data_IF_163813226925
#
_entry.id   IF_163813226925
#
_cell.length_a   1.000
_cell.length_b   1.000
_cell.length_c   1.000
_cell.angle_alpha   90.00
_cell.angle_beta   90.00
_cell.angle_gamma   90.00
#
_symmetry.space_group_name_H-M   'P 1'
#
loop_
_entity.id
_entity.type
_entity.pdbx_description
1 polymer ?
#
# COMPACT_ATOMS: atom_id res chain seq x y z
N UNK A 1 -17.84 -6.58 24.23
CA UNK A 1 -19.34 -6.27 24.67
C UNK A 1 -20.37 -7.64 23.75
N UNK A 2 -21.04 -8.23 24.26
CA UNK A 2 -22.12 -9.39 23.45
C UNK A 2 -23.24 -8.33 22.64
N UNK A 3 -23.15 -8.08 21.61
CA UNK A 3 -24.38 -8.09 20.73
C UNK A 3 -24.82 -9.10 19.99
N UNK A 4 -26.21 -9.25 20.03
CA UNK A 4 -27.11 -10.48 19.39
C UNK A 4 -25.39 -12.18 19.15
N UNK A 5 -25.17 -12.47 20.32
CA UNK A 5 -24.43 -13.58 20.97
C UNK A 5 -22.98 -13.36 19.73
N UNK A 6 -22.25 -12.27 19.41
CA UNK A 6 -21.15 -12.22 18.76
C UNK A 6 -20.68 -11.37 19.82
N UNK A 7 -19.23 -11.73 20.18
CA UNK A 7 -18.21 -10.75 21.13
C UNK A 7 -17.62 -10.16 19.94
N UNK A 8 -17.59 -8.83 20.41
CA UNK A 8 -17.32 -7.37 19.59
C UNK A 8 -16.58 -6.87 20.89
N UNK A 9 -15.21 -6.65 20.38
CA UNK A 9 -14.35 -5.43 20.89
C UNK A 9 -14.64 -4.21 20.38
N UNK A 10 -14.45 -3.16 21.16
CA UNK A 10 -14.86 -1.64 20.98
C UNK A 10 -13.44 -0.74 21.07
N UNK A 11 -12.73 -0.01 19.70
CA UNK A 11 -11.84 0.89 20.72
C UNK A 11 -12.15 1.75 20.35
N UNK A 12 -12.71 2.70 21.61
CA UNK A 12 -13.12 4.04 22.04
C UNK A 12 -12.16 5.13 21.95
N UNK A 13 -12.11 5.75 21.64
CA UNK A 13 -11.41 7.27 21.40
C UNK A 13 -11.72 8.60 21.21
N UNK A 14 -11.77 9.44 22.64
CA UNK A 14 -12.16 10.58 22.96
C UNK A 14 -11.08 11.69 22.48
N UNK A 15 -12.13 13.17 21.92
CA UNK A 15 -10.67 14.28 21.55
C UNK A 15 -11.49 15.19 21.96
N UNK A 16 -11.27 15.98 22.68
CA UNK A 16 -11.90 17.77 22.85
C UNK A 16 -11.93 18.48 21.71
N UNK A 17 -12.63 19.06 21.31
CA UNK A 17 -13.13 20.18 20.44
C UNK A 17 -13.37 21.31 20.87
N UNK A 18 -13.24 22.36 20.04
CA UNK A 18 -14.14 23.61 20.26
C UNK A 18 -15.61 23.73 21.00
N UNK A 19 -16.28 22.83 20.54
CA UNK A 19 -17.79 22.52 20.75
C UNK A 19 -18.09 21.60 21.75
N UNK A 20 -17.51 20.33 21.83
CA UNK A 20 -17.47 19.49 23.00
C UNK A 20 -16.42 18.28 22.65
N UNK A 21 -16.59 17.14 22.86
CA UNK A 21 -16.10 16.40 23.10
C UNK A 21 -16.71 15.39 21.79
N UNK A 22 -15.49 14.62 20.94
CA UNK A 22 -15.60 13.88 19.88
C UNK A 22 -15.83 12.66 20.10
N UNK A 23 -16.75 11.32 20.01
CA UNK A 23 -16.46 10.37 20.43
C UNK A 23 -16.10 9.59 19.38
N UNK A 24 -14.91 8.84 18.78
CA UNK A 24 -14.78 7.71 17.79
C UNK A 24 -15.09 6.41 18.21
N UNK A 25 -15.82 5.56 17.97
CA UNK A 25 -16.19 4.06 18.57
C UNK A 25 -15.50 3.42 17.13
N UNK A 26 -14.59 2.40 17.16
CA UNK A 26 -14.28 1.40 16.20
C UNK A 26 -14.52 0.35 16.61
N UNK A 27 -15.30 -0.35 15.92
CA UNK A 27 -16.29 -1.74 15.87
C UNK A 27 -15.10 -2.80 15.51
N UNK A 28 -14.65 -3.81 15.96
CA UNK A 28 -13.47 -4.59 15.79
C UNK A 28 -14.65 -6.05 16.17
N UNK A 29 -14.67 -6.46 14.02
CA UNK A 29 -15.65 -7.74 14.68
C UNK A 29 -14.42 -8.91 14.37
N UNK A 30 -14.45 -9.83 15.85
CA UNK A 30 -13.04 -10.76 16.07
C UNK A 30 -13.61 -12.37 15.52
N UNK A 31 -14.79 -12.49 14.96
CA UNK A 31 -14.88 -13.81 14.69
C UNK A 31 -15.12 -14.37 13.66
N UNK A 32 -15.32 -13.48 12.40
CA UNK A 32 -15.88 -14.15 10.57
C UNK A 32 -15.01 -14.59 10.01
N UNK A 33 -13.66 -13.84 9.24
CA UNK A 33 -13.70 -12.98 8.28
C UNK A 33 -12.33 -14.08 7.68
N UNK A 34 -11.11 -14.63 8.47
CA UNK A 34 -9.93 -14.20 8.68
C UNK A 34 -9.14 -15.69 8.56
N UNK A 35 -9.42 -17.01 8.55
CA UNK A 35 -9.22 -17.92 8.99
C UNK A 35 -8.27 -18.60 7.24
N UNK A 36 -9.30 -18.16 5.97
CA UNK A 36 -8.88 -19.04 4.76
C UNK A 36 -8.56 -17.95 3.76
N UNK A 37 -7.10 -18.83 3.54
CA UNK A 37 -6.57 -18.10 2.25
C UNK A 37 -7.07 -17.93 1.02
N UNK A 38 -8.18 -19.16 0.55
CA UNK A 38 -9.11 -19.08 -0.55
C UNK A 38 -10.24 -17.75 -0.30
N UNK A 39 -10.65 -17.48 0.95
CA UNK A 39 -11.78 -16.66 0.80
C UNK A 39 -11.15 -14.97 0.69
N UNK A 40 -9.57 -14.34 0.71
CA UNK A 40 -9.19 -13.35 0.74
C UNK A 40 -9.94 -12.76 -0.85
N UNK A 41 -9.96 -13.49 -1.60
CA UNK A 41 -10.22 -13.06 -3.45
C UNK A 41 -8.75 -12.78 -4.13
N UNK A 42 -7.79 -13.85 -4.14
CA UNK A 42 -7.60 -13.55 -4.97
C UNK A 42 -7.93 -14.68 -6.37
N UNK A 43 -7.28 -14.00 -7.45
CA UNK A 43 -7.31 -14.73 -8.62
C UNK A 43 -6.60 -15.96 -8.22
N UNK A 44 -7.09 -17.06 -8.96
CA UNK A 44 -6.05 -18.51 -8.97
C UNK A 44 -4.85 -18.52 -9.21
N UNK A 45 -4.24 -17.61 -10.17
CA UNK A 45 -3.04 -17.37 -10.62
C UNK A 45 -2.26 -17.02 -9.12
N UNK A 46 -2.28 -16.18 -9.11
CA UNK A 46 -2.08 -15.01 -7.83
C UNK A 46 -1.98 -15.66 -6.47
N UNK A 47 -3.04 -16.62 -6.40
CA UNK A 47 -3.40 -17.29 -4.93
C UNK A 47 -1.90 -18.69 -5.03
N UNK A 48 -2.31 -19.30 -5.95
CA UNK A 48 -1.07 -20.17 -6.14
C UNK A 48 0.24 -19.37 -5.77
N UNK A 49 0.37 -18.61 -6.93
CA UNK A 49 1.80 -17.63 -6.67
C UNK A 49 2.25 -17.16 -4.87
N UNK A 50 1.31 -16.83 -4.58
CA UNK A 50 1.11 -16.05 -2.80
C UNK A 50 0.89 -17.56 -1.87
N UNK A 51 0.74 -18.97 -2.49
CA UNK A 51 0.77 -20.45 -1.73
C UNK A 51 2.72 -20.35 -1.69
N UNK A 52 2.65 -20.44 -2.73
CA UNK A 52 4.11 -20.74 -3.04
C UNK A 52 5.31 -19.87 -2.57
N UNK A 53 5.24 -18.21 -2.41
CA UNK A 53 5.43 -17.56 -1.84
C UNK A 53 6.09 -17.58 -0.17
N UNK A 54 4.31 -17.86 0.56
CA UNK A 54 4.97 -18.05 1.77
C UNK A 54 5.26 -19.90 2.35
N UNK A 55 5.37 -20.29 1.69
CA UNK A 55 5.44 -21.75 1.61
C UNK A 55 7.59 -21.98 1.61
N UNK A 56 8.22 -20.81 1.27
CA UNK A 56 9.13 -21.08 1.11
C UNK A 56 9.88 -20.98 2.31
N UNK A 57 11.10 -21.43 2.65
CA UNK A 57 11.87 -21.96 4.12
C UNK A 57 12.38 -20.30 3.88
N UNK A 58 12.59 -19.53 3.32
CA UNK A 58 13.14 -18.20 3.57
C UNK A 58 12.85 -16.84 2.83
N UNK A 59 13.16 -15.79 3.22
CA UNK A 59 12.78 -14.51 2.34
C UNK A 59 12.18 -13.22 3.05
N UNK A 60 12.24 -12.71 2.33
CA UNK A 60 11.12 -11.66 2.95
C UNK A 60 9.75 -11.47 1.71
N UNK A 61 8.22 -11.88 2.42
CA UNK A 61 7.16 -11.64 1.70
C UNK A 61 6.79 -10.51 2.10
N UNK A 62 5.85 -9.15 1.42
CA UNK A 62 5.84 -8.16 1.63
C UNK A 62 4.09 -8.17 0.95
N UNK A 63 3.31 -7.43 2.22
CA UNK A 63 1.70 -7.01 1.68
C UNK A 63 1.78 -5.24 1.93
N UNK A 64 1.40 -4.56 0.96
CA UNK A 64 1.09 -3.21 0.62
C UNK A 64 -0.20 -3.24 0.53
N UNK A 65 0.25 -1.69 0.61
CA UNK A 65 -1.19 -1.01 0.52
C UNK A 65 -1.86 0.13 1.88
N UNK A 66 -2.38 1.08 1.02
CA UNK A 66 -2.97 1.94 2.34
C UNK A 66 -3.86 1.30 3.41
N UNK A 67 -3.93 2.47 4.39
CA UNK A 67 -4.49 2.25 5.68
C UNK A 67 -6.17 1.65 5.17
N UNK A 68 -6.52 0.35 6.00
CA UNK A 68 -7.74 -0.13 5.83
C UNK A 68 -7.82 -1.33 4.32
N UNK A 69 -6.57 -1.24 3.75
CA UNK A 69 -6.59 -2.33 2.53
C UNK A 69 -6.68 -3.64 2.85
N UNK A 70 -7.03 -4.23 3.77
CA UNK A 70 -7.10 -5.59 4.62
C UNK A 70 -5.81 -5.85 4.41
N UNK A 71 -4.59 -5.67 4.67
CA UNK A 71 -3.32 -5.90 4.98
C UNK A 71 -3.54 -7.18 5.97
N UNK A 72 -3.50 -6.97 7.51
CA UNK A 72 -3.44 -7.58 8.50
C UNK A 72 -4.09 -9.01 8.48
N UNK A 73 -5.57 -8.27 7.66
CA UNK A 73 -6.24 -10.00 7.48
C UNK A 73 -5.25 -10.70 6.47
N UNK A 74 -4.91 -10.63 5.29
CA UNK A 74 -4.15 -11.13 4.42
C UNK A 74 -2.84 -11.66 5.27
N UNK A 75 -2.35 -10.86 6.74
CA UNK A 75 -1.28 -11.66 6.69
C UNK A 75 -1.79 -12.51 8.01
N UNK A 76 -2.69 -12.46 8.44
CA UNK A 76 -3.13 -13.56 9.54
C UNK A 76 -3.65 -14.74 8.81
N UNK A 77 -4.19 -14.61 8.02
CA UNK A 77 -4.49 -15.92 6.74
C UNK A 77 -3.49 -16.92 6.52
N UNK A 78 -2.96 -16.20 6.22
CA UNK A 78 -0.76 -16.56 5.82
C UNK A 78 -0.33 -17.12 6.46
N UNK A 79 -0.59 -16.65 8.40
CA UNK A 79 -0.30 -17.35 9.38
C UNK A 79 -0.96 -18.80 10.09
N UNK A 80 -2.34 -18.10 9.77
CA UNK A 80 -2.97 -19.53 10.06
C UNK A 80 -2.72 -20.72 9.14
N UNK A 81 -2.77 -20.44 7.63
CA UNK A 81 -2.26 -21.41 6.40
C UNK A 81 -1.18 -22.04 6.69
N UNK A 82 0.08 -21.39 7.74
CA UNK A 82 1.33 -21.97 8.16
C UNK A 82 1.30 -22.53 9.16
N UNK A 83 0.05 -22.52 10.03
CA UNK A 83 0.41 -22.82 11.73
C UNK A 83 0.02 -24.03 11.73
N UNK A 84 1.52 -24.87 11.85
CA UNK A 84 1.31 -26.18 12.57
C UNK A 84 2.48 -26.66 13.40
N UNK A 85 2.18 -27.77 14.47
CA UNK A 85 2.97 -28.31 15.61
C UNK A 85 4.17 -27.97 15.25
N UNK A 86 5.22 -28.13 13.98
CA UNK A 86 6.38 -28.82 13.93
C UNK A 86 6.91 -27.04 13.45
N UNK A 87 6.10 -26.09 13.66
CA UNK A 87 5.80 -24.58 12.73
C UNK A 87 6.66 -23.93 13.96
N UNK A 88 7.67 -22.97 14.88
CA UNK A 88 7.37 -22.01 15.52
C UNK A 88 7.40 -20.60 14.28
N UNK A 89 6.47 -19.85 14.77
CA UNK A 89 6.25 -19.04 14.13
C UNK A 89 5.89 -17.63 15.69
N UNK A 90 6.72 -16.69 15.36
CA UNK A 90 6.85 -15.29 16.27
C UNK A 90 6.29 -14.57 15.68
N UNK A 91 5.30 -13.11 16.21
CA UNK A 91 4.93 -12.31 15.67
C UNK A 91 5.67 -11.06 16.54
N UNK A 92 5.82 -10.02 15.69
CA UNK A 92 5.73 -8.02 16.55
C UNK A 92 4.85 -7.95 15.87
N UNK A 93 3.81 -6.52 16.89
CA UNK A 93 2.57 -5.95 16.48
C UNK A 93 2.40 -4.65 17.21
N UNK A 94 1.94 -3.45 16.90
CA UNK A 94 1.18 -2.79 17.11
C UNK A 94 -0.37 -2.22 16.80
N UNK A 95 -1.31 -2.65 17.10
CA UNK A 95 -1.27 -3.70 18.37
C UNK A 95 -1.84 -5.11 18.19
N UNK A 96 -1.56 -6.07 18.88
CA UNK A 96 -2.10 -7.60 18.29
C UNK A 96 -4.00 -7.20 18.39
N UNK A 97 -3.89 -7.60 17.10
CA UNK A 97 -5.78 -6.93 16.87
C UNK A 97 -6.25 -8.12 17.52
N UNK A 98 -6.08 -9.72 17.51
CA UNK A 98 -6.49 -10.40 17.76
C UNK A 98 -5.40 -11.56 18.22
N UNK A 99 -5.87 -12.73 19.35
CA UNK A 99 -5.12 -13.73 19.71
C UNK A 99 -5.52 -15.12 18.62
N UNK A 100 -3.98 -15.45 17.80
CA UNK A 100 -3.77 -16.78 16.95
C UNK A 100 -4.05 -18.00 18.18
N UNK A 101 -4.27 -19.15 18.27
CA UNK A 101 -3.60 -20.46 18.99
C UNK A 101 -2.52 -20.56 17.57
N UNK A 102 -1.35 -21.39 18.82
CA UNK A 102 0.00 -21.73 18.44
C UNK A 102 0.78 -20.92 17.46
N UNK A 103 0.51 -19.82 17.83
CA UNK A 103 1.40 -18.50 17.29
C UNK A 103 1.91 -17.29 18.52
N UNK A 104 3.18 -17.12 18.42
CA UNK A 104 4.08 -16.66 19.61
C UNK A 104 3.37 -15.27 19.27
N UNK A 105 2.79 -14.47 20.30
CA UNK A 105 2.62 -12.76 19.18
C UNK A 105 2.91 -11.93 20.37
N UNK A 106 3.99 -11.35 20.00
CA UNK A 106 4.34 -9.84 21.15
C UNK A 106 3.59 -8.94 20.94
N UNK A 107 3.15 -7.83 21.75
CA UNK A 107 2.75 -6.51 21.52
C UNK A 107 4.03 -5.50 21.50
N UNK A 108 4.05 -4.32 20.58
CA UNK A 108 5.08 -3.46 20.83
C UNK A 108 4.37 -2.43 22.40
N UNK A 109 5.53 -2.33 22.64
CA UNK A 109 5.22 -1.77 24.08
C UNK A 109 6.64 -0.42 24.42
N UNK A 110 6.52 0.63 23.93
CA UNK A 110 7.29 1.81 24.35
C UNK A 110 7.62 2.57 25.41
N UNK A 111 7.19 1.94 26.56
CA UNK A 111 6.75 2.34 27.93
C UNK A 111 7.87 1.78 28.42
N UNK A 112 8.39 0.73 28.06
CA UNK A 112 9.58 -0.47 28.89
C UNK A 112 10.72 -0.34 27.63
N UNK A 113 10.25 0.26 26.00
CA UNK A 113 11.55 0.53 25.26
C UNK A 113 11.15 -0.74 24.14
N UNK A 114 10.46 -1.61 24.21
CA UNK A 114 10.14 -2.65 23.57
C UNK A 114 9.85 -2.39 21.75
N UNK A 115 10.24 -1.67 21.03
CA UNK A 115 10.40 -1.26 19.61
C UNK A 115 10.33 -2.72 18.64
N UNK A 116 9.77 -2.29 17.27
CA UNK A 116 9.60 -3.31 16.28
C UNK A 116 11.28 -3.78 16.40
N UNK A 117 11.97 -2.71 15.88
CA UNK A 117 13.61 -3.42 15.84
C UNK A 117 14.13 -4.02 17.25
N UNK A 118 14.03 -3.97 18.29
CA UNK A 118 14.26 -4.56 19.31
C UNK A 118 13.78 -5.69 19.61
N UNK A 119 11.96 -5.96 19.29
CA UNK A 119 11.49 -7.14 19.75
C UNK A 119 11.98 -8.05 18.81
N UNK A 120 11.59 -7.51 17.20
CA UNK A 120 12.33 -8.61 16.35
C UNK A 120 14.01 -9.05 16.51
N UNK A 121 15.06 -8.12 16.70
CA UNK A 121 15.80 -9.43 17.72
C UNK A 121 16.06 -10.02 18.79
N UNK A 122 14.95 -9.69 19.26
CA UNK A 122 14.81 -11.03 20.63
C UNK A 122 14.21 -12.00 20.07
N UNK A 123 13.23 -12.26 19.03
CA UNK A 123 12.49 -12.88 18.40
C UNK A 123 13.61 -13.85 17.51
N UNK A 124 14.74 -13.49 17.00
CA UNK A 124 15.89 -14.23 16.55
C UNK A 124 16.82 -15.11 17.58
N UNK A 125 16.57 -14.65 18.79
CA UNK A 125 17.00 -15.86 19.90
C UNK A 125 16.16 -16.74 20.53
N UNK A 126 15.07 -16.88 19.57
CA UNK A 126 13.94 -17.93 19.57
C UNK A 126 13.65 -18.93 19.09
N UNK A 127 14.50 -19.23 18.28
CA UNK A 127 14.62 -20.51 17.13
C UNK A 127 13.30 -20.71 16.48
N UNK A 128 12.73 -19.00 15.36
CA UNK A 128 11.82 -19.19 15.30
C UNK A 128 11.95 -19.64 13.44
N UNK A 129 10.57 -20.16 13.01
CA UNK A 129 10.78 -20.92 11.30
C UNK A 129 10.21 -19.20 10.92
N UNK A 130 9.78 -18.78 11.16
CA UNK A 130 8.25 -17.85 10.53
C UNK A 130 8.43 -16.61 11.47
N UNK A 131 8.86 -15.56 11.02
CA UNK A 131 8.25 -13.98 11.81
C UNK A 131 7.64 -13.43 11.19
N UNK A 132 6.61 -12.58 11.48
CA UNK A 132 6.01 -11.73 10.99
C UNK A 132 6.16 -10.24 12.02
N UNK A 133 6.63 -9.58 11.37
CA UNK A 133 6.54 -7.90 11.99
C UNK A 133 5.66 -7.14 10.94
N UNK A 134 4.67 -6.63 11.92
CA UNK A 134 3.41 -5.93 11.86
C UNK A 134 3.38 -4.83 10.95
N UNK A 135 4.66 -4.02 10.58
CA UNK A 135 4.83 -3.26 9.72
C UNK A 135 6.23 -2.31 9.74
N UNK A 136 6.83 -2.43 8.20
CA UNK A 136 8.23 -1.74 8.51
C UNK A 136 8.35 -0.11 8.34
N UNK A 137 8.23 0.78 9.34
CA UNK A 137 8.34 2.21 9.05
C UNK A 137 9.83 2.50 8.88
N UNK A 138 10.58 1.79 9.72
CA UNK A 138 12.25 2.83 9.33
C UNK A 138 13.25 1.90 8.92
N UNK A 139 14.15 2.37 8.68
CA UNK A 139 15.66 1.37 8.07
C UNK A 139 15.90 0.26 9.26
N UNK A 140 15.92 0.80 10.49
CA UNK A 140 16.07 0.02 11.35
C UNK A 140 15.71 -1.54 11.54
N UNK A 141 14.31 -1.32 11.08
CA UNK A 141 13.25 -2.43 11.48
C UNK A 141 13.94 -3.36 10.02
N UNK A 142 13.56 -2.50 9.06
CA UNK A 142 14.27 -2.99 7.68
C UNK A 142 15.58 -4.14 7.51
N UNK A 143 16.26 -3.38 8.11
CA UNK A 143 17.45 -4.21 8.22
C UNK A 143 17.61 -5.33 9.08
N UNK A 144 16.81 -5.24 10.31
CA UNK A 144 16.99 -6.42 10.93
C UNK A 144 16.00 -7.67 10.19
N UNK A 145 15.11 -7.38 9.59
CA UNK A 145 13.79 -8.04 8.63
C UNK A 145 14.54 -8.83 7.78
N UNK A 146 15.62 -8.04 7.11
CA UNK A 146 16.36 -8.34 5.81
C UNK A 146 17.52 -9.70 6.42
N UNK A 147 18.20 -9.19 7.53
CA UNK A 147 19.26 -9.82 8.18
C UNK A 147 18.77 -11.30 8.36
N UNK A 148 17.75 -11.22 9.21
CA UNK A 148 16.65 -12.50 9.73
C UNK A 148 16.27 -13.29 8.25
N UNK A 149 15.36 -12.61 7.20
CA UNK A 149 15.54 -13.30 5.81
C UNK A 149 16.87 -14.37 5.60
N UNK A 150 17.93 -13.43 5.20
CA UNK A 150 19.36 -14.20 4.96
C UNK A 150 20.19 -15.36 5.61
N UNK A 151 19.33 -15.23 7.49
CA UNK A 151 19.72 -16.37 7.95
C UNK A 151 19.15 -17.50 8.38
N UNK A 152 17.95 -17.66 7.75
CA UNK A 152 17.35 -18.90 7.28
C UNK A 152 15.88 -19.13 7.89
N UNK A 153 15.36 -17.47 7.75
CA UNK A 153 13.93 -17.57 8.02
C UNK A 153 12.85 -16.94 7.04
N UNK A 154 11.53 -17.46 6.96
CA UNK A 154 10.82 -16.33 6.65
C UNK A 154 9.99 -14.91 6.95
N UNK A 155 10.22 -14.07 6.42
CA UNK A 155 9.75 -12.77 7.25
C UNK A 155 8.44 -12.45 6.05
N UNK A 156 7.55 -12.44 6.79
CA UNK A 156 5.85 -11.77 6.67
C UNK A 156 6.17 -10.09 7.47
N UNK A 157 5.72 -9.18 6.40
CA UNK A 157 5.37 -7.82 6.88
C UNK A 157 4.79 -7.10 6.10
N UNK A 158 4.10 -6.02 6.45
CA UNK A 158 3.71 -4.68 6.02
C UNK A 158 4.36 -3.76 5.13
N UNK A 159 4.06 -3.23 4.28
CA UNK A 159 4.12 -1.77 3.93
C UNK A 159 3.72 -0.83 3.67
N UNK A 160 3.55 0.86 3.27
CA UNK A 160 2.81 1.51 2.71
C UNK A 160 3.62 1.99 1.57
N UNK A 161 3.03 1.20 0.77
CA UNK A 161 3.23 1.55 -0.92
C UNK A 161 1.87 1.30 -1.72
N UNK A 162 1.86 2.00 -2.97
CA UNK A 162 0.44 2.25 -3.65
C UNK A 162 0.40 0.87 -4.55
N UNK A 163 1.80 0.09 -5.23
CA UNK A 163 1.98 -0.62 -6.21
C UNK A 163 3.47 -1.74 -5.79
N UNK A 164 3.34 -2.62 -6.47
CA UNK A 164 4.20 -3.92 -5.64
C UNK A 164 5.74 -3.46 -6.03
N UNK A 165 5.77 -2.77 -7.55
CA UNK A 165 6.79 -2.56 -7.62
C UNK A 165 7.48 -1.62 -7.25
N UNK A 166 7.05 -0.17 -7.01
CA UNK A 166 7.10 1.02 -5.71
C UNK A 166 7.94 0.47 -4.74
N UNK A 167 7.61 -0.64 -3.75
CA UNK A 167 8.10 -1.32 -2.83
C UNK A 167 9.63 -1.68 -2.97
N UNK A 168 9.71 -1.99 -4.36
CA UNK A 168 11.42 -1.93 -4.35
C UNK A 168 12.31 -1.30 -4.17
N UNK A 169 11.39 0.65 -4.27
CA UNK A 169 12.24 1.79 -4.33
C UNK A 169 12.33 1.87 -3.27
N UNK A 170 10.87 1.93 -2.49
CA UNK A 170 10.89 2.37 -1.19
C UNK A 170 11.67 1.99 -0.25
N UNK A 171 12.16 0.01 -0.57
CA UNK A 171 12.97 -0.28 0.87
C UNK A 171 14.58 0.68 0.36
N UNK A 172 14.62 0.61 -0.97
CA UNK A 172 16.30 1.41 -1.48
C UNK A 172 16.16 2.83 -0.95
N UNK A 173 14.58 3.40 -0.77
CA UNK A 173 14.57 5.46 -0.15
C UNK A 173 14.62 5.47 1.14
N UNK A 174 14.77 3.99 1.68
CA UNK A 174 14.82 3.70 3.02
C UNK A 174 16.34 4.09 3.98
N UNK A 175 17.38 3.56 2.41
CA UNK A 175 18.52 3.43 2.89
C UNK A 175 19.09 1.63 2.84
N UNK A 176 18.37 0.95 2.49
CA UNK A 176 18.71 -0.50 2.11
C UNK A 176 19.38 -0.29 0.88
N UNK A 177 20.33 -0.87 1.24
CA UNK A 177 21.25 -1.45 0.25
C UNK A 177 20.83 -2.47 -1.22
N UNK A 178 20.56 -1.72 -2.69
CA UNK A 178 20.02 -2.84 -3.27
C UNK A 178 20.60 -3.93 -3.46
N UNK A 179 21.29 -4.76 -3.29
CA UNK A 179 22.18 -6.21 -3.20
C UNK A 179 21.18 -6.97 -2.33
N UNK A 180 21.19 -6.01 -0.79
CA UNK A 180 19.91 -6.65 0.53
C UNK A 180 18.81 -7.02 -0.35
N UNK A 181 18.14 -5.83 -0.69
CA UNK A 181 16.53 -5.82 -1.41
C UNK A 181 16.90 -6.78 -2.48
N UNK A 182 17.44 -7.29 -3.72
CA UNK A 182 17.50 -8.00 -4.32
C UNK A 182 17.81 -9.77 -3.73
N UNK A 183 18.47 -10.06 -2.49
CA UNK A 183 19.16 -11.17 -2.31
C UNK A 183 17.66 -11.32 -1.05
N UNK A 184 16.75 -10.68 -0.45
CA UNK A 184 16.44 -10.91 0.76
C UNK A 184 14.79 -11.13 0.01
N UNK A 185 14.07 -10.33 -0.94
CA UNK A 185 12.76 -10.23 -1.37
C UNK A 185 12.48 -11.10 -2.28
N UNK A 186 11.60 -12.13 -1.61
CA UNK A 186 11.15 -13.33 -2.45
C UNK A 186 9.93 -12.59 -3.15
N UNK A 187 8.65 -11.75 -2.63
CA UNK A 187 7.70 -11.25 -3.37
C UNK A 187 6.95 -10.19 -2.82
N UNK A 188 6.61 -9.30 -3.36
CA UNK A 188 5.43 -8.39 -3.00
C UNK A 188 4.01 -8.35 -3.71
N UNK A 189 3.03 -8.12 -2.31
CA UNK A 189 2.02 -8.55 -2.65
C UNK A 189 1.36 -7.03 -2.29
N UNK A 190 0.59 -6.48 -3.33
CA UNK A 190 -0.23 -4.75 -2.98
C UNK A 190 -1.72 -5.34 -3.56
N UNK A 191 -2.24 -4.29 -2.20
CA UNK A 191 -3.51 -4.70 -2.13
C UNK A 191 -4.81 -3.83 -2.04
N UNK A 192 -5.80 -3.59 -2.13
CA UNK A 192 -6.69 -2.69 -2.32
C UNK A 192 -8.19 -3.41 -1.72
N UNK A 193 -8.91 -2.64 -0.98
CA UNK A 193 -10.36 -3.08 -1.04
C UNK A 193 -11.09 -2.32 -1.66
N UNK A 194 -11.80 -2.99 -2.60
CA UNK A 194 -12.99 -2.56 -3.16
C UNK A 194 -14.35 -2.78 -2.34
N UNK A 195 -15.68 -2.04 -3.09
CA UNK A 195 -17.00 -2.31 -2.34
C UNK A 195 -17.44 -3.13 -3.61
N UNK A 196 -18.03 -4.22 -2.98
CA UNK A 196 -19.14 -5.37 -3.74
C UNK A 196 -20.47 -5.30 -4.28
N UNK A 197 -20.50 -5.62 -5.47
CA UNK A 197 -22.29 -4.95 -5.77
C UNK A 197 -23.05 -5.96 -4.78
N UNK A 198 -24.16 -5.54 -4.94
CA UNK A 198 -25.09 -5.75 -4.01
C UNK A 198 -25.82 -7.24 -4.31
N UNK A 199 -25.70 -8.70 -3.81
CA UNK A 199 -26.64 -9.64 -4.42
C UNK A 199 -27.95 -9.26 -4.85
N UNK A 200 -28.27 -8.63 -4.14
CA UNK A 200 -30.21 -8.39 -3.97
C UNK A 200 -30.44 -7.80 -4.87
N UNK A 201 -29.88 -6.37 -5.40
CA UNK A 201 -30.26 -5.84 -6.45
C UNK A 201 -29.48 -5.59 -7.28
N UNK A 202 -28.26 -6.72 -7.93
CA UNK A 202 -27.56 -6.31 -8.96
C UNK A 202 -29.06 -6.42 -10.69
N UNK A 203 -28.11 -5.89 -11.16
CA UNK A 203 -28.76 -5.62 -12.71
C UNK A 203 -27.71 -5.18 -13.94
N UNK A 204 -27.90 -6.25 -14.91
CA UNK A 204 -27.34 -5.57 -16.05
C UNK A 204 -27.44 -4.82 -16.60
N UNK A 205 -26.48 -4.34 -17.23
CA UNK A 205 -26.23 -3.02 -18.00
C UNK A 205 -25.05 -3.40 -19.22
N UNK A 206 -25.51 -2.85 -20.44
CA UNK A 206 -24.82 -2.58 -21.61
C UNK A 206 -23.74 -1.83 -21.36
N UNK A 207 -22.34 -2.04 -21.70
CA UNK A 207 -21.25 -1.42 -21.54
C UNK A 207 -21.31 0.22 -22.35
N UNK A 208 -20.82 0.79 -22.09
CA UNK A 208 -20.53 2.46 -22.81
C UNK A 208 -19.58 1.87 -24.35
N UNK A 209 -19.55 2.84 -24.85
CA UNK A 209 -18.42 2.29 -26.24
C UNK A 209 -17.20 2.34 -25.38
N UNK A 210 -16.53 3.76 -24.41
CA UNK A 210 -16.05 4.21 -23.58
C UNK A 210 -15.50 2.98 -22.77
N UNK A 211 -16.38 1.93 -22.00
CA UNK A 211 -15.49 1.30 -20.89
C UNK A 211 -15.47 -0.23 -21.70
N UNK A 212 -16.02 -0.45 -23.55
CA UNK A 212 -15.75 -1.08 -23.86
C UNK A 212 -13.98 -0.89 -24.56
N UNK A 213 -13.76 -0.02 -24.37
CA UNK A 213 -12.46 0.63 -24.81
C UNK A 213 -11.40 0.28 -23.85
N UNK A 214 -11.82 0.52 -22.76
CA UNK A 214 -11.18 0.62 -21.51
C UNK A 214 -10.73 -1.25 -21.16
N UNK A 215 -11.78 -2.06 -21.39
CA UNK A 215 -11.31 -3.72 -21.70
C UNK A 215 -10.23 -3.77 -22.55
N UNK A 216 -10.94 -3.31 -23.72
CA UNK A 216 -9.94 -4.00 -24.63
C UNK A 216 -8.57 -3.10 -25.07
N UNK A 217 -8.31 -2.02 -24.22
CA UNK A 217 -6.84 -1.83 -23.59
C UNK A 217 -5.93 -2.67 -23.16
N UNK A 218 -6.82 -3.25 -21.89
CA UNK A 218 -6.62 -4.62 -21.24
C UNK A 218 -6.29 -5.84 -21.92
N UNK A 219 -6.34 -6.36 -23.05
CA UNK A 219 -6.90 -7.54 -23.49
C UNK A 219 -8.20 -8.36 -23.30
N UNK A 220 -9.18 -7.61 -22.66
CA UNK A 220 -10.72 -8.09 -22.52
C UNK A 220 -11.45 -7.39 -23.57
N UNK A 221 -12.72 -8.24 -23.52
CA UNK A 221 -13.64 -8.66 -24.20
C UNK A 221 -14.97 -7.91 -22.60
N UNK A 222 -15.88 -7.48 -23.21
CA UNK A 222 -17.37 -7.16 -21.72
C UNK A 222 -18.40 -6.97 -22.37
N UNK A 223 -19.05 -7.76 -23.02
CA UNK A 223 -20.69 -7.37 -23.08
C UNK A 223 -21.84 -7.16 -22.45
N UNK A 224 -21.60 -7.72 -20.89
CA UNK A 224 -22.09 -6.88 -20.12
C UNK A 224 -21.73 -6.52 -18.35
N UNK A 225 -22.35 -5.53 -18.33
CA UNK A 225 -21.57 -5.00 -16.99
C UNK A 225 -23.03 -5.00 -15.83
N UNK A 226 -22.52 -5.13 -14.53
CA UNK A 226 -23.29 -5.97 -13.50
C UNK A 226 -23.25 -4.65 -12.58
N UNK A 227 -24.36 -3.71 -11.81
CA UNK A 227 -23.99 -2.48 -11.16
C UNK A 227 -25.42 -3.18 -10.18
N UNK A 228 -25.05 -2.75 -8.87
CA UNK A 228 -26.30 -2.20 -7.99
C UNK A 228 -27.32 -1.38 -8.37
N UNK A 229 -28.61 -1.25 -8.08
CA UNK A 229 -29.48 -0.44 -8.56
C UNK A 229 -30.16 0.44 -7.12
N UNK A 230 -29.40 -0.51 -5.88
CA UNK A 230 -29.72 0.60 -4.38
C UNK A 230 -31.20 -0.46 -4.42
N UNK A 231 -31.01 -0.82 -3.13
CA UNK A 231 -32.00 -1.51 -2.21
C UNK A 231 -31.98 -1.12 -0.65
N UNK A 232 -32.90 -1.72 -0.18
CA UNK A 232 -33.08 -1.53 1.40
C UNK A 232 -31.95 -2.13 2.02
N UNK A 233 -31.40 -3.47 1.30
CA UNK A 233 -30.68 -4.47 2.36
C UNK A 233 -29.00 -3.88 2.15
N UNK A 234 -28.71 -3.27 1.23
CA UNK A 234 -27.61 -2.19 0.53
C UNK A 234 -27.96 -0.80 0.69
N UNK A 235 -28.59 -0.43 1.93
CA UNK A 235 -28.65 1.21 2.32
C UNK A 235 -28.80 1.98 1.23
N UNK A 236 -29.30 1.49 -0.30
CA UNK A 236 -29.40 2.34 -1.12
C UNK A 236 -28.31 2.25 -1.79
N UNK A 237 -27.14 2.05 -1.55
CA UNK A 237 -25.79 2.22 -1.64
C UNK A 237 -25.65 1.78 -3.29
N UNK A 238 -26.28 0.40 -3.30
CA UNK A 238 -25.94 -0.58 -4.57
C UNK A 238 -25.03 -1.61 -4.46
N UNK A 239 -24.59 -1.61 -2.55
CA UNK A 239 -23.02 -1.91 -2.66
C UNK A 239 -23.19 -2.85 -1.18
N UNK A 240 -22.67 -4.22 -1.44
CA UNK A 240 -22.85 -4.85 0.42
C UNK A 240 -21.26 -5.72 0.64
N UNK A 241 -20.17 -5.33 1.40
CA UNK A 241 -19.13 -5.86 2.16
C UNK A 241 -18.35 -4.92 1.25
N UNK A 242 -16.68 -5.67 1.14
CA UNK A 242 -16.06 -5.85 0.30
C UNK A 242 -15.34 -6.52 -0.12
N UNK A 243 -14.43 -6.52 -0.86
CA UNK A 243 -13.55 -7.90 -1.47
C UNK A 243 -11.95 -7.12 -2.00
N UNK A 244 -11.08 -7.90 -2.13
CA UNK A 244 -9.75 -7.50 -2.06
C UNK A 244 -9.59 -7.37 -3.86
N UNK A 245 -8.85 -6.25 -4.02
CA UNK A 245 -8.09 -6.06 -5.43
C UNK A 245 -6.30 -7.09 -5.06
N UNK A 246 -5.81 -7.27 -5.94
CA UNK A 246 -4.54 -7.91 -5.93
C UNK A 246 -3.61 -7.84 -6.82
N UNK A 247 -2.44 -7.37 -6.62
CA UNK A 247 -1.32 -7.24 -7.49
C UNK A 247 -0.13 -7.80 -6.86
N UNK A 248 0.42 -9.24 -7.70
CA UNK A 248 1.12 -9.49 -6.82
C UNK A 248 2.69 -10.00 -7.97
N UNK A 249 4.06 -9.43 -7.05
CA UNK A 249 5.19 -9.68 -7.94
C UNK A 249 6.18 -10.08 -6.80
N UNK A 250 6.48 -11.68 -7.83
CA UNK A 250 7.41 -12.65 -7.54
C UNK A 250 8.69 -12.64 -8.18
N UNK A 251 9.95 -11.84 -6.89
CA UNK A 251 10.73 -11.94 -7.74
C UNK A 251 11.81 -13.19 -8.37
N UNK A 252 11.82 -12.61 -9.37
CA UNK A 252 12.89 -13.69 -10.47
C UNK A 252 14.12 -13.16 -10.14
N UNK A 253 15.22 -14.55 -10.61
CA UNK A 253 16.46 -13.83 -10.95
C UNK A 253 17.15 -12.83 -12.13
N UNK A 254 16.24 -12.71 -12.85
CA UNK A 254 16.35 -11.56 -13.86
C UNK A 254 15.99 -10.22 -13.42
N UNK A 255 14.86 -10.04 -12.86
CA UNK A 255 14.64 -8.74 -11.65
C UNK A 255 15.73 -8.94 -10.56
N UNK A 256 16.39 -9.65 -9.97
CA UNK A 256 17.28 -9.39 -9.11
C UNK A 256 18.54 -8.81 -9.76
N UNK A 257 19.05 -9.16 -10.68
CA UNK A 257 20.38 -8.41 -11.84
C UNK A 257 19.57 -7.24 -12.34
N UNK A 258 18.67 -6.91 -12.32
CA UNK A 258 18.05 -5.06 -13.25
C UNK A 258 18.28 -4.43 -11.78
N UNK A 259 18.12 -4.98 -10.04
CA UNK A 259 18.29 -4.25 -9.23
C UNK A 259 19.86 -4.27 -8.96
N UNK A 260 20.53 -5.26 -8.75
CA UNK A 260 21.91 -5.33 -8.40
C UNK A 260 22.38 -4.21 -9.70
N UNK A 261 22.37 -4.43 -10.96
CA UNK A 261 23.03 -3.56 -11.99
C UNK A 261 22.30 -2.00 -12.11
N UNK A 262 22.07 -1.58 -10.83
CA UNK A 262 21.35 -0.28 -11.09
C UNK A 262 20.23 -0.56 -12.29
N UNK A 263 20.35 -0.97 -13.01
CA UNK A 263 19.21 -0.88 -14.33
C UNK A 263 18.05 0.48 -14.05
N UNK A 264 17.41 0.87 -15.14
CA UNK A 264 16.47 1.63 -14.87
C UNK A 264 15.13 0.82 -15.02
N UNK A 265 14.27 1.26 -13.69
CA UNK A 265 13.33 0.66 -13.16
C UNK A 265 12.16 0.37 -14.12
N UNK A 266 11.90 1.03 -15.38
CA UNK A 266 11.10 0.81 -16.73
C UNK A 266 11.63 -0.90 -16.80
N UNK A 267 12.76 -1.50 -16.83
CA UNK A 267 12.92 -2.65 -17.10
C UNK A 267 12.08 -4.00 -16.02
N UNK A 268 11.90 -3.12 -15.00
CA UNK A 268 11.19 -4.08 -13.87
C UNK A 268 9.98 -4.30 -14.34
N UNK A 269 9.24 -3.62 -14.67
CA UNK A 269 8.00 -3.17 -15.66
C UNK A 269 7.51 -4.50 -16.72
N UNK A 270 8.91 -4.12 -17.39
CA UNK A 270 8.76 -4.68 -18.36
C UNK A 270 8.90 -6.09 -18.26
N UNK A 271 10.11 -6.48 -17.12
CA UNK A 271 9.64 -8.10 -16.84
C UNK A 271 8.77 -8.58 -15.95
N UNK A 272 8.25 -7.65 -15.07
CA UNK A 272 6.80 -8.22 -14.49
C UNK A 272 5.66 -8.48 -15.65
N UNK A 273 5.50 -7.74 -16.69
CA UNK A 273 4.66 -7.91 -17.88
C UNK A 273 5.00 -9.21 -18.55
N UNK A 274 6.55 -9.50 -18.52
CA UNK A 274 7.13 -11.08 -19.43
C UNK A 274 6.56 -12.25 -18.48
N UNK A 275 6.93 -11.78 -17.48
CA UNK A 275 6.51 -12.98 -16.66
C UNK A 275 4.56 -13.15 -16.34
N UNK A 276 4.07 -12.35 -16.83
CA UNK A 276 2.76 -12.66 -16.72
C UNK A 276 2.04 -12.26 -15.28
N UNK A 277 2.70 -10.92 -14.82
CA UNK A 277 1.85 -10.12 -13.02
C UNK A 277 0.85 -9.72 -13.76
N UNK A 278 -0.14 -9.80 -12.69
CA UNK A 278 -1.49 -9.15 -13.09
C UNK A 278 -1.44 -8.00 -12.05
N UNK A 279 -1.45 -7.15 -13.00
CA UNK A 279 -1.77 -5.60 -12.25
C UNK A 279 -3.22 -5.23 -11.16
N UNK A 280 -3.00 -4.45 -10.54
CA UNK A 280 -3.84 -3.88 -9.52
C UNK A 280 -5.14 -3.67 -10.11
N UNK A 281 -5.21 -2.86 -11.63
CA UNK A 281 -6.24 -2.86 -12.35
C UNK A 281 -6.96 -3.85 -13.25
N UNK A 282 -5.95 -4.69 -13.54
CA UNK A 282 -6.68 -6.45 -13.87
C UNK A 282 -7.05 -7.08 -13.40
N UNK A 283 -6.26 -6.97 -12.34
CA UNK A 283 -7.43 -7.76 -11.42
C UNK A 283 -8.39 -7.14 -11.41
N UNK A 284 -8.47 -5.92 -10.55
CA UNK A 284 -9.72 -5.35 -10.75
C UNK A 284 -10.67 -5.55 -11.96
N UNK A 285 -10.51 -4.96 -12.97
CA UNK A 285 -11.44 -5.54 -14.40
C UNK A 285 -11.89 -6.85 -14.31
N UNK A 286 -10.89 -8.19 -14.49
CA UNK A 286 -11.60 -9.35 -14.27
C UNK A 286 -12.51 -9.25 -13.67
N UNK A 287 -12.76 -8.54 -11.41
CA UNK A 287 -13.75 -8.99 -11.00
C UNK A 287 -14.88 -7.97 -11.27
N UNK A 288 -15.07 -6.99 -12.62
CA UNK A 288 -15.78 -6.20 -12.61
C UNK A 288 -16.24 -7.19 -13.45
N UNK A 289 -15.96 -7.88 -15.00
CA UNK A 289 -16.10 -8.30 -15.50
C UNK A 289 -17.34 -9.74 -15.02
N UNK A 290 -16.68 -10.29 -13.93
CA UNK A 290 -17.25 -11.25 -13.17
C UNK A 290 -19.19 -10.87 -11.86
N UNK A 291 -18.74 -9.51 -12.55
CA UNK A 291 -19.83 -8.61 -11.94
C UNK A 291 -19.91 -8.40 -10.02
N UNK A 292 -18.20 -8.76 -9.94
CA UNK A 292 -18.24 -8.67 -8.37
C UNK A 292 -18.31 -7.45 -7.53
N UNK A 293 -17.88 -6.16 -8.84
CA UNK A 293 -17.50 -4.88 -8.40
C UNK A 293 -18.12 -4.01 -9.45
N UNK A 294 -17.77 -2.92 -9.51
CA UNK A 294 -17.90 -1.84 -10.88
C UNK A 294 -17.22 -1.14 -11.15
N UNK A 295 -16.54 -0.75 -12.25
CA UNK A 295 -15.59 -0.12 -12.66
C UNK A 295 -15.13 1.36 -11.82
N UNK A 296 -16.91 2.08 -11.59
CA UNK A 296 -16.67 3.41 -10.54
C UNK A 296 -15.62 3.24 -9.28
N UNK A 297 -15.53 1.91 -8.94
CA UNK A 297 -14.40 1.29 -7.57
C UNK A 297 -13.30 1.80 -7.71
N UNK A 298 -12.73 1.24 -9.03
CA UNK A 298 -11.27 0.78 -9.70
C UNK A 298 -10.86 2.43 -10.34
N UNK A 299 -11.28 2.88 -10.07
CA UNK A 299 -11.40 4.43 -10.74
C UNK A 299 -10.70 5.48 -9.71
N UNK A 300 -10.02 6.59 -9.80
CA UNK A 300 -9.79 7.46 -8.45
C UNK A 300 -11.52 8.15 -8.30
N UNK A 301 -11.88 7.91 -7.59
CA UNK A 301 -13.15 8.60 -7.44
C UNK A 301 -12.82 9.97 -7.21
N UNK A 302 -12.11 11.24 -6.96
CA UNK A 302 -11.82 12.76 -6.83
C UNK A 302 -11.71 12.63 -8.56
N UNK A 303 -11.04 12.12 -9.56
CA UNK A 303 -10.44 12.58 -10.76
C UNK A 303 -11.62 12.14 -11.58
N UNK A 304 -12.24 10.99 -10.96
CA UNK A 304 -13.66 10.10 -11.95
C UNK A 304 -14.76 11.22 -11.61
N UNK A 305 -14.85 12.24 -10.80
CA UNK A 305 -16.39 13.01 -10.24
C UNK A 305 -15.85 14.53 -10.83
N UNK A 306 -14.43 14.67 -10.92
CA UNK A 306 -13.63 15.85 -11.73
C UNK A 306 -14.10 15.60 -13.51
N UNK A 307 -14.01 14.68 -13.57
CA UNK A 307 -14.02 14.36 -15.27
C UNK A 307 -15.36 13.67 -15.63
N UNK A 308 -16.03 13.42 -14.54
CA UNK A 308 -17.95 13.23 -14.45
C UNK A 308 -18.14 14.86 -14.84
N UNK A 309 -18.03 15.40 -14.02
CA UNK A 309 -18.79 16.78 -13.84
C UNK A 309 -18.42 17.76 -15.05
N UNK A 310 -17.17 17.50 -15.38
CA UNK A 310 -16.39 18.32 -16.85
C UNK A 310 -17.28 17.89 -18.15
N UNK A 311 -17.60 16.41 -17.74
CA UNK A 311 -18.60 16.12 -19.19
C UNK A 311 -20.32 16.08 -18.96
N UNK A 312 -20.66 16.31 -17.60
CA UNK A 312 -22.06 16.55 -17.78
C UNK A 312 -21.85 18.18 -18.54
N UNK A 313 -21.17 18.88 -18.01
CA UNK A 313 -21.20 20.24 -18.34
C UNK A 313 -20.93 20.34 -19.89
N UNK A 314 -19.95 19.75 -21.03
CA UNK A 314 -20.12 19.66 -21.94
C UNK A 314 -21.28 19.24 -22.75
N UNK A 315 -21.62 18.02 -22.21
CA UNK A 315 -22.87 17.18 -22.77
C UNK A 315 -24.22 18.92 -22.72
N UNK A 316 -24.17 19.65 -21.87
CA UNK A 316 -25.34 20.57 -21.51
C UNK A 316 -24.73 22.19 -22.25
N UNK A 317 -23.74 21.77 -23.09
CA UNK A 317 -23.21 23.05 -24.04
C UNK A 317 -22.48 24.04 -23.09
N UNK A 318 -21.65 23.87 -22.06
CA UNK A 318 -21.39 24.16 -20.93
C UNK A 318 -19.37 24.01 -21.00
N UNK A 319 -18.52 24.46 -20.33
CA UNK A 319 -17.28 24.79 -20.63
C UNK A 319 -16.94 24.03 -19.96
N UNK A 320 -15.99 22.79 -20.73
CA UNK A 320 -15.13 22.11 -19.27
C UNK A 320 -14.56 22.58 -18.74
N UNK A 321 -13.91 23.79 -18.70
CA UNK A 321 -12.98 24.54 -18.36
C UNK A 321 -13.89 24.95 -16.51
N UNK A 322 -14.77 25.22 -16.73
CA UNK A 322 -15.77 25.54 -15.55
C UNK A 322 -16.12 24.84 -14.45
N UNK A 323 -16.03 23.13 -14.40
CA UNK A 323 -16.46 21.94 -13.53
C UNK A 323 -14.89 21.86 -12.89
N UNK A 324 -13.81 22.17 -13.70
CA UNK A 324 -12.49 21.98 -13.57
C UNK A 324 -11.90 23.37 -12.26
N UNK A 325 -12.13 24.18 -12.68
CA UNK A 325 -12.32 25.03 -11.64
C UNK A 325 -12.25 25.10 -10.00
N UNK A 326 -13.66 24.44 -10.17
CA UNK A 326 -14.27 24.43 -9.06
C UNK A 326 -13.60 23.58 -8.02
N UNK A 327 -12.79 22.58 -8.47
CA UNK A 327 -11.93 21.58 -7.65
C UNK A 327 -10.66 22.03 -7.22
N UNK A 328 -10.17 21.75 -6.14
CA UNK A 328 -9.12 21.90 -5.95
C UNK A 328 -8.05 21.05 -6.47
N UNK A 329 -7.91 19.80 -6.86
CA UNK A 329 -7.48 18.99 -8.25
C UNK A 329 -7.20 19.50 -9.14
N UNK A 330 -7.80 20.68 -10.29
CA UNK A 330 -7.09 20.78 -11.11
C UNK A 330 -6.61 22.00 -10.60
N UNK A 331 -5.15 22.71 -11.41
CA UNK A 331 -4.26 23.32 -11.28
C UNK A 331 -4.99 24.61 -11.90
N UNK A 332 -4.37 26.20 -11.56
CA UNK A 332 -5.01 27.55 -12.16
C UNK A 332 -4.92 27.16 -13.96
N UNK A 333 -3.38 26.91 -14.22
CA UNK A 333 -2.73 27.11 -15.39
C UNK A 333 -3.50 26.11 -16.26
N UNK A 334 -3.83 24.57 -15.40
CA UNK A 334 -4.41 23.50 -15.93
C UNK A 334 -5.95 24.21 -16.89
N UNK A 335 -6.69 24.58 -15.83
CA UNK A 335 -7.47 25.21 -16.01
C UNK A 335 -7.81 26.43 -16.90
N UNK A 336 -7.14 27.04 -17.56
CA UNK A 336 -6.43 28.45 -18.63
C UNK A 336 -6.63 27.58 -19.69
N UNK A 337 -5.48 26.91 -19.66
CA UNK A 337 -5.03 25.68 -20.99
C UNK A 337 -6.30 25.18 -21.65
N UNK A 338 -7.14 24.96 -20.32
CA UNK A 338 -8.45 23.93 -21.02
C UNK A 338 -9.28 25.36 -21.71
N UNK A 339 -9.58 26.20 -20.54
CA UNK A 339 -10.26 27.73 -21.25
C UNK A 339 -9.90 27.29 -22.75
N UNK A 340 -8.95 28.29 -22.88
CA UNK A 340 -8.15 28.62 -24.23
C UNK A 340 -8.90 27.80 -25.43
N UNK A 341 -7.72 26.50 -25.01
CA UNK A 341 -8.36 25.51 -25.93
C UNK A 341 -10.18 25.26 -26.07
N UNK A 342 -11.16 25.39 -25.82
CA UNK A 342 -12.16 25.58 -25.54
C UNK A 342 -12.66 26.63 -26.60
N UNK A 343 -11.95 27.69 -26.19
CA UNK A 343 -12.50 29.49 -26.69
C UNK A 343 -11.60 29.16 -28.34
N UNK A 344 -10.29 28.59 -28.42
CA UNK A 344 -9.83 28.40 -29.56
C UNK A 344 -10.06 27.50 -30.59
N UNK A 345 -10.61 26.38 -30.33
CA UNK A 345 -10.89 25.20 -30.72
C UNK A 345 -9.68 23.96 -30.78
N UNK A 346 -8.53 24.29 -30.16
CA UNK A 346 -7.59 23.77 -29.91
C UNK A 346 -7.20 22.50 -28.63
N UNK A 347 -8.87 22.55 -28.45
CA UNK A 347 -8.47 21.62 -27.36
C UNK A 347 -7.84 20.28 -26.94
N UNK A 348 -7.95 19.29 -28.01
CA UNK A 348 -6.69 18.51 -28.17
C UNK A 348 -5.60 18.74 -28.01
N UNK A 349 -4.72 19.40 -28.42
CA UNK A 349 -3.74 20.05 -28.62
C UNK A 349 -3.25 21.15 -26.78
N UNK A 350 -4.37 21.53 -26.66
CA UNK A 350 -4.17 22.19 -24.75
C UNK A 350 -4.02 20.86 -24.16
N UNK A 351 -5.08 20.05 -24.04
CA UNK A 351 -5.25 18.58 -22.99
C UNK A 351 -3.89 18.14 -23.46
N UNK A 352 -3.15 17.29 -24.48
CA UNK A 352 -1.44 16.80 -24.56
C UNK A 352 -1.05 17.80 -23.74
N UNK A 353 -0.81 19.43 -23.89
CA UNK A 353 0.23 20.13 -23.07
C UNK A 353 -0.07 20.29 -21.36
N UNK A 354 -1.28 20.06 -21.28
CA UNK A 354 -1.54 20.01 -19.63
C UNK A 354 -1.83 18.56 -19.26
N UNK A 355 -1.30 17.66 -20.08
CA UNK A 355 -0.30 16.13 -19.54
C UNK A 355 1.01 16.33 -19.73
N UNK A 356 1.59 16.76 -20.14
CA UNK A 356 3.16 17.42 -20.11
C UNK A 356 3.23 18.12 -19.03
N UNK A 357 2.51 18.97 -18.80
CA UNK A 357 2.64 20.11 -17.73
C UNK A 357 2.61 19.42 -16.26
N UNK A 358 1.46 18.30 -16.09
CA UNK A 358 1.26 17.19 -14.94
C UNK A 358 2.46 16.69 -14.86
N UNK A 359 3.29 16.73 -15.56
CA UNK A 359 4.46 15.17 -15.94
C UNK A 359 5.61 16.47 -15.35
N UNK A 360 6.00 17.22 -16.06
CA UNK A 360 6.77 18.51 -15.27
C UNK A 360 6.62 18.96 -14.21
N UNK A 361 5.52 18.98 -13.68
CA UNK A 361 4.90 19.51 -12.26
C UNK A 361 5.59 18.60 -11.03
N UNK A 362 5.09 17.60 -11.58
CA UNK A 362 5.90 16.36 -10.43
C UNK A 362 7.36 15.79 -10.78
N UNK A 363 7.79 16.29 -11.73
CA UNK A 363 9.04 15.99 -11.39
C UNK A 363 10.00 17.38 -11.12
N UNK A 364 9.86 17.98 -11.44
CA UNK A 364 10.17 19.48 -10.55
C UNK A 364 9.59 19.63 -8.95
N UNK A 365 8.70 18.68 -8.81
CA UNK A 365 8.50 18.50 -7.29
C UNK A 365 9.56 17.70 -6.53
N UNK A 366 9.45 16.98 -7.15
CA UNK A 366 10.56 15.73 -6.18
C UNK A 366 12.02 16.76 -6.79
N UNK A 367 12.30 17.10 -7.76
CA UNK A 367 13.86 17.82 -7.34
C UNK A 367 14.03 19.07 -6.63
N UNK A 368 12.98 19.54 -6.03
CA UNK A 368 12.58 20.75 -5.29
C UNK A 368 12.90 19.97 -3.85
N UNK A 369 12.09 18.77 -3.94
CA UNK A 369 12.55 17.78 -2.57
C UNK A 369 13.56 17.64 -2.03
N UNK A 370 14.15 17.39 -3.68
CA UNK A 370 15.75 16.41 -3.00
C UNK A 370 16.82 17.77 -2.73
N UNK A 371 16.84 18.85 -3.30
CA UNK A 371 17.64 20.30 -3.01
C UNK A 371 17.42 20.99 -1.78
N UNK A 372 16.36 20.32 -0.99
CA UNK A 372 15.85 20.85 0.63
C UNK A 372 16.11 20.07 1.48
N UNK A 373 16.23 18.65 0.95
CA UNK A 373 16.86 17.55 2.07
C UNK A 373 18.59 18.02 2.18
N UNK A 374 19.01 17.50 1.29
CA UNK A 374 20.37 17.45 1.09
C UNK A 374 21.08 18.91 1.66
N UNK A 375 21.01 19.88 2.05
CA UNK A 375 21.26 20.85 2.79
C UNK A 375 20.98 20.33 4.41
N UNK A 376 19.72 20.48 4.83
CA UNK A 376 19.11 19.71 5.81
C UNK A 376 19.97 18.89 6.98
N UNK A 377 20.64 17.68 5.56
CA UNK A 377 20.88 16.60 6.04
C UNK A 377 22.60 16.94 6.31
N UNK A 378 23.02 17.94 5.82
CA UNK A 378 24.46 18.51 5.56
C UNK A 378 24.21 19.04 7.45
N UNK A 379 23.70 20.06 7.70
CA UNK A 379 23.45 20.53 9.15
C UNK A 379 23.25 19.50 9.87
N UNK A 380 22.53 18.65 9.51
CA UNK A 380 22.23 18.17 10.79
C UNK A 380 23.19 16.81 11.20
N UNK A 381 24.07 15.90 9.95
CA UNK A 381 24.90 15.60 10.37
C UNK A 381 26.49 16.48 10.87
N UNK A 382 26.48 17.79 10.31
CA UNK A 382 27.24 18.71 11.21
C UNK A 382 27.21 18.53 12.58
N UNK A 383 26.25 19.02 13.01
CA UNK A 383 25.54 19.36 14.21
C UNK A 383 26.30 17.86 15.48
N UNK A 384 25.91 16.86 14.89
CA UNK A 384 25.61 15.40 15.48
C UNK A 384 27.07 15.40 15.37
N UNK A 385 28.10 15.35 14.69
CA UNK A 385 29.47 15.20 14.31
C UNK A 385 30.07 16.20 15.23
N UNK A 386 29.68 17.77 15.37
CA UNK A 386 30.12 18.86 16.48
C UNK A 386 30.20 18.61 18.00
N UNK A 387 28.76 17.07 18.15
CA UNK A 387 28.22 17.14 18.97
C UNK A 387 29.19 16.15 20.02
N UNK A 388 29.43 15.33 18.90
CA UNK A 388 29.86 14.08 19.64
C UNK A 388 31.78 14.25 19.74
N UNK A 389 32.30 15.60 19.03
CA UNK A 389 33.73 16.18 18.82
C UNK A 389 33.71 16.73 20.32
N UNK A 390 32.85 17.59 20.82
CA UNK A 390 32.75 18.72 22.42
C UNK A 390 32.64 17.82 22.80
N UNK A 391 31.76 16.51 23.02
CA UNK A 391 31.68 15.48 24.42
C UNK A 391 32.85 14.65 24.75
N UNK A 392 33.51 14.49 23.85
CA UNK A 392 35.05 13.72 23.66
C UNK A 392 36.32 15.15 24.30
N UNK A 393 36.16 15.92 23.54
CA UNK A 393 37.38 16.88 23.93
C UNK A 393 36.94 17.51 25.61
N UNK A 394 36.18 17.90 25.40
CA UNK A 394 36.04 18.56 26.77
C UNK A 394 36.64 17.64 28.26
N UNK A 395 35.77 16.39 28.21
CA UNK A 395 36.40 15.29 29.31
C UNK A 395 38.28 15.11 29.08
N UNK A 396 38.85 15.61 27.61
CA UNK A 396 39.94 15.08 27.59
C UNK A 396 40.65 16.55 28.15
N UNK A 397 40.25 17.62 27.77
CA UNK A 397 41.22 18.73 28.30
C UNK A 397 41.17 18.71 30.15
N UNK A 398 40.29 18.30 30.83
CA UNK A 398 39.83 18.55 32.08
C UNK A 398 41.02 17.13 32.85
N UNK A 399 40.90 15.95 32.38
CA UNK A 399 42.18 15.11 32.02
C UNK A 399 43.45 15.98 31.98
N UNK A 400 43.86 16.22 31.01
CA UNK A 400 45.04 16.88 30.56
C UNK A 400 45.56 17.76 31.83
N UNK A 401 44.67 18.70 32.04
CA UNK A 401 44.76 19.82 33.69
C UNK A 401 44.50 19.17 34.97
N UNK A 402 44.25 17.84 35.25
CA UNK A 402 44.94 16.87 36.34
C UNK A 402 45.86 16.36 36.04
N UNK A 403 46.36 16.47 35.24
CA UNK A 403 48.04 15.89 34.92
C UNK A 403 49.11 16.78 35.23
N UNK A 404 49.02 17.69 35.02
CA UNK A 404 49.78 18.84 35.13
C UNK A 404 50.09 19.91 36.80
N UNK A 405 49.10 19.49 37.26
CA UNK A 405 48.92 19.43 38.93
C UNK A 405 49.68 18.50 39.45
#
# INVERSE_FOLDING_TARGET
>A
MDIDFHLVDLRVSTLPTIYSEKIVMRVLDLGAALNDIHKLGFNQLNLQRFIDLIERPTGIVLITGPTGSGKSSTLYAALNHLNSEEVNIITIEDPVEYEIEGVNQIQVNPNVGLTFAQGLRSILRQDPNIIMVGEIRDRETAEVAIRASLTGHLVLSTLHTNDALSTITRLIDMGIEPFLVATSLAGVVSQRLVRRVCRDCREEREPTKRKIEIFARHGMKIEKLIRGRGCPTCNMTGYRGRMAVHELLVMTEEMRRVILNKEPFSKLRELAIKNHMIFLIDDGLLKVKQGLTTLNVVENEVIAKVMKQARDALESGQSLAEPMRRHWASPPLVTQMIAIGEETGSLDAMLAKVADFYEAEVDAGTDRLKSLIEPLMIVLLAGLVGTIVTSITVPMYDVFNHIQQ
#
